data_IF_406196980520
#
_entry.id   IF_406196980520
#
_cell.length_a   1.000
_cell.length_b   1.000
_cell.length_c   1.000
_cell.angle_alpha   90.00
_cell.angle_beta   90.00
_cell.angle_gamma   90.00
#
_symmetry.space_group_name_H-M   'P 1'
#
loop_
_entity.id
_entity.type
_entity.pdbx_description
1 polymer ?
#
# COMPACT_ATOMS: atom_id res chain seq x y z
N UNK A 1 0.25 -18.62 -31.41
CA UNK A 1 0.31 -18.21 -30.20
C UNK A 1 -0.18 -16.69 -29.94
N UNK A 2 -1.37 -16.28 -30.01
CA UNK A 2 -2.15 -15.18 -30.15
C UNK A 2 -3.35 -14.97 -29.24
N UNK A 3 -2.52 -14.64 -28.08
CA UNK A 3 -3.54 -14.29 -26.92
C UNK A 3 -4.53 -13.19 -27.01
N UNK A 4 -5.62 -13.23 -27.37
CA UNK A 4 -6.57 -12.22 -27.57
C UNK A 4 -7.60 -12.04 -26.23
N UNK A 5 -6.47 -10.78 -24.87
CA UNK A 5 -7.27 -10.90 -24.02
C UNK A 5 -7.86 -9.37 -24.11
N UNK A 6 -9.30 -9.56 -23.90
CA UNK A 6 -9.93 -7.92 -23.77
C UNK A 6 -9.99 -7.98 -22.40
N UNK A 7 -8.66 -7.06 -21.99
CA UNK A 7 -8.83 -6.64 -20.60
C UNK A 7 -9.61 -5.33 -20.36
N UNK A 8 -10.47 -4.67 -20.09
CA UNK A 8 -11.05 -3.45 -19.92
C UNK A 8 -10.12 -2.97 -18.85
N UNK A 9 -8.92 -2.19 -18.94
CA UNK A 9 -8.12 -1.84 -17.92
C UNK A 9 -8.22 -0.48 -18.32
N UNK A 10 -9.02 0.33 -16.98
CA UNK A 10 -9.24 1.87 -17.04
C UNK A 10 -7.67 2.01 -16.35
N UNK A 11 -6.49 2.33 -17.23
CA UNK A 11 -4.88 2.75 -16.98
C UNK A 11 -5.43 4.08 -15.93
N UNK A 12 -5.80 4.61 -14.67
CA UNK A 12 -5.52 5.78 -13.64
C UNK A 12 -4.17 5.78 -13.87
N UNK A 13 -3.37 6.14 -14.51
CA UNK A 13 -2.55 7.08 -13.76
C UNK A 13 -3.32 8.61 -13.33
N UNK A 14 -2.69 9.14 -12.27
CA UNK A 14 -2.62 10.54 -12.28
C UNK A 14 -4.29 11.34 -11.75
N UNK A 15 -3.91 11.91 -10.39
CA UNK A 15 -4.61 13.09 -10.10
C UNK A 15 -6.00 13.47 -10.91
N UNK A 16 -6.81 13.27 -9.57
CA UNK A 16 -8.37 13.60 -9.50
C UNK A 16 -8.84 13.45 -10.80
N UNK A 17 -10.26 12.18 -10.52
CA UNK A 17 -11.12 12.11 -11.36
C UNK A 17 -12.19 12.19 -10.49
N UNK A 18 -13.41 12.80 -10.79
CA UNK A 18 -14.98 13.37 -10.09
C UNK A 18 -15.45 12.07 -9.36
N UNK A 19 -15.08 12.35 -8.18
CA UNK A 19 -16.42 11.45 -7.42
C UNK A 19 -17.58 11.82 -8.03
N UNK A 20 -18.25 10.70 -7.87
CA UNK A 20 -20.06 11.19 -8.76
C UNK A 20 -20.24 11.00 -6.93
N UNK A 21 -20.49 12.50 -6.28
CA UNK A 21 -21.12 12.52 -4.99
C UNK A 21 -22.47 11.82 -5.15
N UNK A 22 -22.84 11.02 -3.97
CA UNK A 22 -24.09 10.68 -3.48
C UNK A 22 -24.47 11.75 -2.76
N UNK A 23 -25.33 12.87 -2.56
CA UNK A 23 -25.74 13.84 -1.92
C UNK A 23 -26.11 13.70 -0.85
N UNK A 24 -25.61 14.08 0.56
CA UNK A 24 -26.11 14.79 1.10
C UNK A 24 -27.18 14.11 2.32
N UNK A 25 -27.27 13.97 3.65
CA UNK A 25 -27.43 13.70 5.13
C UNK A 25 -26.64 14.85 5.83
N UNK A 26 -26.91 15.40 6.44
CA UNK A 26 -26.60 16.85 7.07
C UNK A 26 -25.86 16.88 8.58
N UNK A 27 -25.16 16.78 8.71
CA UNK A 27 -23.87 17.11 10.12
C UNK A 27 -22.49 17.75 10.14
N UNK A 28 -23.10 19.46 9.86
CA UNK A 28 -22.05 19.89 9.04
C UNK A 28 -20.34 20.33 9.46
N UNK A 29 -19.96 19.55 10.52
CA UNK A 29 -19.06 19.91 10.84
C UNK A 29 -17.69 18.77 11.11
N UNK A 30 -18.10 17.70 11.24
CA UNK A 30 -17.45 16.36 11.53
C UNK A 30 -16.78 15.63 10.42
N UNK A 31 -17.87 15.81 9.29
CA UNK A 31 -17.57 15.31 7.94
C UNK A 31 -16.95 15.84 7.32
N UNK A 32 -16.33 16.74 7.09
CA UNK A 32 -15.35 17.20 6.37
C UNK A 32 -14.02 16.35 7.03
N UNK A 33 -14.06 16.20 7.76
CA UNK A 33 -12.19 15.71 8.28
C UNK A 33 -12.57 13.95 7.74
N UNK A 34 -13.40 13.48 7.55
CA UNK A 34 -13.37 11.99 7.62
C UNK A 34 -13.68 11.86 5.48
N UNK A 35 -12.78 11.20 5.09
CA UNK A 35 -12.52 10.39 3.84
C UNK A 35 -13.13 8.93 4.08
N UNK A 36 -14.00 8.54 3.09
CA UNK A 36 -14.51 7.54 2.75
C UNK A 36 -14.33 6.72 1.49
N UNK A 37 -13.17 5.60 1.30
CA UNK A 37 -12.50 5.31 -0.44
C UNK A 37 -13.14 3.76 -0.07
N UNK A 38 -12.62 3.19 -1.96
CA UNK A 38 -12.96 1.86 -1.75
C UNK A 38 -12.70 1.33 -3.35
N UNK A 39 -12.30 0.48 -3.71
CA UNK A 39 -12.59 -0.38 -4.85
C UNK A 39 -12.84 -1.55 -4.98
N UNK A 40 -14.01 -2.23 -5.53
CA UNK A 40 -13.98 -3.52 -5.99
C UNK A 40 -13.60 -4.26 -7.13
N UNK A 41 -13.09 -4.93 -7.69
CA UNK A 41 -12.60 -5.52 -8.81
C UNK A 41 -13.33 -7.01 -8.81
N UNK A 42 -13.41 -7.25 -10.48
CA UNK A 42 -13.90 -8.19 -10.76
C UNK A 42 -12.78 -9.03 -11.78
N UNK A 43 -12.22 -10.10 -11.79
CA UNK A 43 -11.33 -10.38 -13.06
C UNK A 43 -12.11 -11.76 -13.76
N UNK A 44 -11.81 -11.87 -15.22
CA UNK A 44 -12.51 -12.72 -15.53
C UNK A 44 -11.29 -13.58 -16.17
N UNK A 45 -10.67 -14.89 -16.28
CA UNK A 45 -9.60 -15.52 -17.05
C UNK A 45 -10.04 -16.29 -17.98
N UNK A 46 -9.01 -16.85 -19.21
CA UNK A 46 -9.24 -18.07 -19.80
C UNK A 46 -7.96 -18.66 -20.52
N UNK A 47 -7.40 -19.66 -19.91
CA UNK A 47 -6.36 -20.23 -20.26
C UNK A 47 -6.14 -21.36 -21.30
N UNK A 48 -5.65 -21.61 -22.31
CA UNK A 48 -5.68 -22.97 -23.49
C UNK A 48 -4.14 -23.63 -22.60
N UNK A 49 -4.08 -24.63 -22.70
CA UNK A 49 -3.19 -25.48 -22.52
C UNK A 49 -2.99 -26.73 -23.57
N UNK A 50 -2.13 -26.73 -24.30
CA UNK A 50 -1.77 -28.00 -24.86
C UNK A 50 -2.09 -29.33 -24.81
N UNK A 51 -1.90 -29.59 -23.69
CA UNK A 51 -2.43 -30.76 -22.99
C UNK A 51 -3.19 -30.77 -21.77
N UNK A 52 -3.53 -30.14 -21.37
CA UNK A 52 -4.93 -30.09 -20.28
C UNK A 52 -5.92 -29.44 -20.41
N UNK A 53 -6.16 -29.10 -22.32
CA UNK A 53 -7.46 -28.25 -22.61
C UNK A 53 -7.40 -27.05 -22.19
N UNK A 54 -8.54 -26.32 -22.16
CA UNK A 54 -9.10 -25.13 -21.75
C UNK A 54 -9.65 -25.05 -20.33
N UNK A 55 -9.22 -23.78 -19.55
CA UNK A 55 -10.11 -23.46 -18.62
C UNK A 55 -10.47 -22.00 -18.61
N UNK A 56 -11.28 -21.31 -17.69
CA UNK A 56 -12.17 -20.12 -17.83
C UNK A 56 -12.36 -19.84 -16.06
N UNK A 57 -12.08 -18.68 -15.44
CA UNK A 57 -12.53 -18.52 -14.17
C UNK A 57 -13.11 -16.77 -14.46
N UNK A 58 -13.89 -16.59 -12.80
CA UNK A 58 -14.56 -15.54 -12.85
C UNK A 58 -14.62 -15.32 -11.64
N UNK A 59 -13.76 -13.92 -10.53
CA UNK A 59 -13.59 -14.08 -9.76
C UNK A 59 -13.76 -12.67 -8.76
N UNK A 60 -13.81 -12.32 -7.58
CA UNK A 60 -14.02 -11.03 -7.08
C UNK A 60 -12.86 -10.80 -6.60
N UNK A 61 -11.26 -10.45 -7.57
CA UNK A 61 -10.17 -9.88 -7.34
C UNK A 61 -9.81 -9.54 -6.26
N UNK A 62 -10.49 -8.53 -5.63
CA UNK A 62 -9.89 -7.18 -4.78
C UNK A 62 -11.42 -6.95 -4.31
N UNK A 63 -11.61 -6.75 -2.90
CA UNK A 63 -12.50 -5.63 -2.31
C UNK A 63 -11.35 -4.68 -1.36
N UNK A 64 -11.60 -3.45 -1.50
CA UNK A 64 -10.62 -2.74 -0.32
C UNK A 64 -11.76 -1.46 0.19
N UNK A 65 -11.92 -1.19 0.97
CA UNK A 65 -12.07 -0.34 1.80
C UNK A 65 -11.72 0.56 2.68
N UNK A 66 -11.33 1.82 2.66
CA UNK A 66 -10.73 2.87 2.97
C UNK A 66 -11.43 4.01 4.06
N UNK A 67 -10.86 4.31 5.40
CA UNK A 67 -11.09 5.43 5.99
C UNK A 67 -10.01 6.27 6.43
N UNK A 68 -9.89 7.32 5.62
CA UNK A 68 -9.37 8.64 6.27
C UNK A 68 -10.00 9.62 7.51
N UNK A 69 -9.35 10.16 8.45
CA UNK A 69 -9.76 10.67 9.13
C UNK A 69 -8.82 12.11 9.91
N UNK A 70 -9.32 13.36 9.77
CA UNK A 70 -8.69 14.56 10.80
C UNK A 70 -8.94 14.27 11.90
N UNK A 71 -8.43 13.34 13.00
CA UNK A 71 -9.08 13.05 14.68
C UNK A 71 -8.70 14.09 14.97
N UNK A 72 -7.09 15.28 14.83
CA UNK A 72 -7.25 16.65 15.50
C UNK A 72 -6.44 17.32 14.56
N UNK A 73 -6.10 18.33 14.84
CA UNK A 73 -5.70 19.47 13.34
C UNK A 73 -4.25 18.81 13.31
N UNK A 74 -3.43 18.16 12.69
CA UNK A 74 -2.39 17.45 11.96
C UNK A 74 -2.31 16.26 12.03
N UNK A 75 -3.19 15.70 12.77
CA UNK A 75 -3.08 14.27 13.09
C UNK A 75 -4.21 13.62 12.31
N UNK A 76 -3.77 12.58 11.98
CA UNK A 76 -4.38 11.77 10.82
C UNK A 76 -3.94 10.53 11.50
N UNK A 77 -5.43 9.52 11.44
CA UNK A 77 -5.85 8.29 11.05
C UNK A 77 -5.85 7.35 9.79
N UNK A 78 -5.48 6.44 9.44
CA UNK A 78 -5.85 6.14 8.04
C UNK A 78 -6.08 4.79 8.64
N UNK A 79 -6.95 4.12 7.72
CA UNK A 79 -7.26 2.66 7.88
C UNK A 79 -8.05 1.76 6.23
N UNK A 80 -7.47 1.20 6.15
CA UNK A 80 -7.26 0.40 4.82
C UNK A 80 -7.89 -1.07 5.46
N UNK A 81 -9.00 -1.65 4.39
CA UNK A 81 -9.31 -3.14 4.74
C UNK A 81 -9.10 -3.78 2.98
N UNK A 82 -8.65 -5.39 3.67
CA UNK A 82 -8.40 -6.09 2.16
C UNK A 82 -8.75 -7.32 2.36
N UNK A 83 -9.40 -7.57 1.28
CA UNK A 83 -9.86 -9.31 0.65
C UNK A 83 -10.04 -9.38 -0.51
N UNK A 84 -9.12 -10.52 -1.09
CA UNK A 84 -9.21 -10.94 -2.17
C UNK A 84 -9.70 -12.72 -2.10
N UNK A 85 -10.69 -13.06 -3.29
CA UNK A 85 -10.89 -14.35 -2.95
C UNK A 85 -9.95 -15.16 -3.82
N UNK A 86 -9.52 -16.21 -2.72
CA UNK A 86 -8.95 -17.31 -2.65
C UNK A 86 -7.81 -17.01 -2.47
N UNK A 87 -7.21 -15.95 -2.09
CA UNK A 87 -6.02 -15.56 -1.13
C UNK A 87 -6.34 -14.79 -0.07
N UNK A 88 -6.82 -13.89 -0.16
CA UNK A 88 -6.78 -13.32 1.66
C UNK A 88 -7.92 -12.70 2.22
N UNK A 89 -8.32 -13.55 3.37
CA UNK A 89 -9.64 -13.06 3.94
C UNK A 89 -9.40 -12.02 4.30
N UNK A 90 -10.98 -11.11 4.73
CA UNK A 90 -11.47 -10.01 5.09
C UNK A 90 -9.99 -9.74 6.07
N UNK A 91 -9.10 -8.21 5.91
CA UNK A 91 -8.43 -7.98 7.03
C UNK A 91 -8.25 -7.01 7.26
N UNK A 92 -7.48 -6.22 8.13
CA UNK A 92 -6.86 -4.59 8.56
C UNK A 92 -5.83 -5.09 7.73
N UNK A 93 -5.54 -4.16 6.45
CA UNK A 93 -4.08 -4.41 5.78
C UNK A 93 -3.44 -2.81 6.31
N UNK A 94 -3.74 -2.02 6.43
CA UNK A 94 -2.85 -0.59 6.46
C UNK A 94 -4.21 0.19 7.64
N UNK A 95 -2.93 0.37 8.89
CA UNK A 95 -3.64 0.94 9.73
C UNK A 95 -2.74 2.17 10.63
N UNK A 96 -2.87 3.45 10.23
CA UNK A 96 -1.83 4.24 10.73
C UNK A 96 -2.30 5.34 11.48
N UNK A 97 -1.47 6.18 11.93
CA UNK A 97 -1.53 7.32 12.84
C UNK A 97 0.00 8.10 12.74
N UNK A 98 -0.68 9.19 12.05
CA UNK A 98 0.47 10.55 11.15
C UNK A 98 0.03 11.55 11.46
N UNK A 99 1.36 12.43 12.41
CA UNK A 99 1.09 13.65 12.66
C UNK A 99 2.09 14.97 12.08
N UNK A 100 1.05 15.49 11.05
CA UNK A 100 2.24 16.04 10.43
C UNK A 100 2.31 17.10 10.91
N UNK A 101 3.29 18.41 10.45
CA UNK A 101 4.21 19.45 10.61
C UNK A 101 4.52 19.27 11.91
N UNK A 102 5.22 18.58 12.18
CA UNK A 102 5.57 17.99 13.75
C UNK A 102 6.44 19.47 14.48
N UNK A 103 5.98 19.64 15.12
CA UNK A 103 6.93 20.95 15.62
C UNK A 103 7.05 22.12 15.08
N UNK A 104 5.63 22.21 14.20
CA UNK A 104 5.76 23.15 12.88
C UNK A 104 6.92 23.38 11.88
N UNK A 105 7.30 22.11 12.11
CA UNK A 105 8.15 22.20 10.37
C UNK A 105 7.75 21.31 9.50
N UNK A 106 8.51 21.11 8.02
CA UNK A 106 8.25 19.89 7.60
C UNK A 106 8.02 18.76 7.90
N UNK A 107 8.10 18.18 8.60
CA UNK A 107 8.56 16.90 9.63
C UNK A 107 7.07 16.47 9.71
N UNK A 108 7.16 14.83 9.85
CA UNK A 108 6.04 14.24 9.91
C UNK A 108 6.59 12.89 10.39
N UNK A 109 5.48 12.54 11.46
CA UNK A 109 5.86 11.05 12.26
C UNK A 109 4.55 10.48 12.04
N UNK A 110 4.72 9.22 11.41
CA UNK A 110 3.89 8.19 11.49
C UNK A 110 4.19 6.72 12.11
N UNK A 111 3.18 6.41 12.55
CA UNK A 111 3.12 5.51 13.68
C UNK A 111 2.02 3.93 13.23
N UNK A 112 2.50 3.13 13.20
CA UNK A 112 1.16 1.95 12.93
C UNK A 112 1.77 0.51 11.87
N UNK A 113 0.71 0.35 11.58
CA UNK A 113 1.36 -0.97 10.20
C UNK A 113 0.87 -0.84 8.93
N UNK A 114 1.77 -0.59 8.22
CA UNK A 114 2.01 -0.15 6.85
C UNK A 114 3.10 -0.65 5.84
N UNK A 115 3.16 -0.36 4.56
CA UNK A 115 3.88 -1.20 3.78
C UNK A 115 5.53 -0.17 3.84
N UNK A 116 6.37 -0.57 3.75
CA UNK A 116 7.54 0.04 4.38
C UNK A 116 8.37 0.81 3.08
N UNK A 117 8.87 1.62 3.21
CA UNK A 117 8.80 2.73 1.39
C UNK A 117 10.27 2.17 0.84
N UNK A 118 10.54 1.02 0.41
CA UNK A 118 11.15 0.26 0.06
C UNK A 118 10.72 -0.58 -1.16
N UNK A 119 11.22 -0.29 -2.39
CA UNK A 119 11.22 -0.39 -3.90
C UNK A 119 10.32 0.03 -4.42
N UNK A 120 10.23 0.91 -5.09
CA UNK A 120 9.05 1.54 -6.09
C UNK A 120 8.97 0.29 -7.12
N UNK A 121 7.65 -0.52 -6.96
CA UNK A 121 6.87 -1.42 -8.15
C UNK A 121 5.72 -0.77 -8.81
N UNK A 122 5.99 0.32 -9.69
CA UNK A 122 4.91 0.50 -10.36
C UNK A 122 5.13 -0.53 -11.53
N UNK A 123 3.90 -0.76 -12.06
CA UNK A 123 3.72 -1.67 -12.71
C UNK A 123 2.36 -1.52 -13.79
N UNK A 124 2.55 -1.09 -14.74
CA UNK A 124 1.29 -1.22 -16.04
C UNK A 124 0.74 -2.74 -16.50
N UNK A 125 1.28 -3.51 -15.71
CA UNK A 125 0.66 -4.92 -15.94
C UNK A 125 -0.77 -5.31 -14.80
N UNK A 126 -1.45 -6.23 -15.61
CA UNK A 126 -2.55 -6.62 -15.34
C UNK A 126 -2.88 -7.40 -14.01
N UNK A 127 -1.48 -8.12 -13.84
CA UNK A 127 -0.84 -8.91 -12.64
C UNK A 127 0.12 -8.59 -12.05
N UNK A 128 0.27 -8.31 -10.25
CA UNK A 128 1.53 -8.21 -9.50
C UNK A 128 2.62 -8.62 -10.42
N UNK A 129 3.90 -8.20 -10.47
CA UNK A 129 5.06 -8.79 -10.83
C UNK A 129 5.86 -9.53 -9.66
N UNK A 130 6.22 -10.46 -9.59
CA UNK A 130 6.81 -11.03 -9.20
C UNK A 130 7.64 -10.12 -7.98
N UNK A 131 8.67 -9.23 -8.78
CA UNK A 131 9.20 -8.31 -7.95
C UNK A 131 8.04 -7.56 -6.31
N UNK A 132 7.07 -7.14 -7.05
CA UNK A 132 6.33 -6.15 -6.26
C UNK A 132 5.63 -7.30 -4.82
N UNK A 133 5.36 -8.74 -5.04
CA UNK A 133 5.21 -9.53 -3.92
C UNK A 133 6.30 -10.19 -2.91
N UNK A 134 7.41 -10.11 -3.73
CA UNK A 134 8.45 -10.21 -2.86
C UNK A 134 9.30 -8.76 -2.36
N UNK A 135 9.22 -8.09 -2.84
CA UNK A 135 9.76 -6.85 -2.50
C UNK A 135 9.02 -5.68 -1.40
N UNK A 136 7.53 -6.32 -1.34
CA UNK A 136 6.33 -5.41 -0.42
C UNK A 136 6.26 -5.83 1.16
N UNK A 137 6.94 -4.97 1.92
CA UNK A 137 7.29 -5.54 3.14
C UNK A 137 5.86 -4.75 3.92
N UNK A 138 5.58 -5.54 4.91
CA UNK A 138 3.95 -4.93 5.62
C UNK A 138 4.36 -5.19 6.94
N UNK A 139 4.63 -4.06 8.05
CA UNK A 139 5.20 -4.31 8.68
C UNK A 139 4.43 -3.31 9.64
N UNK A 140 4.88 -3.44 11.47
CA UNK A 140 4.48 -2.35 11.85
C UNK A 140 5.40 -1.64 12.33
N UNK A 141 5.56 -0.32 12.12
CA UNK A 141 6.38 0.56 12.02
C UNK A 141 6.18 1.96 12.52
N UNK A 142 7.62 2.91 12.96
CA UNK A 142 7.35 4.38 13.10
C UNK A 142 8.32 4.68 12.17
N UNK A 143 8.09 5.79 11.72
CA UNK A 143 9.13 6.77 10.27
C UNK A 143 8.35 8.33 10.55
N UNK A 144 9.97 8.75 10.22
CA UNK A 144 10.35 9.97 10.67
C UNK A 144 10.49 10.53 8.88
N UNK A 145 9.35 11.58 8.35
CA UNK A 145 9.79 11.84 6.75
C UNK A 145 9.57 13.48 7.25
N UNK A 146 10.89 14.10 6.36
CA UNK A 146 10.86 15.15 5.59
C UNK A 146 10.68 15.49 4.34
N UNK A 147 9.30 16.40 4.09
CA UNK A 147 8.80 16.55 2.91
C UNK A 147 9.29 18.14 2.28
N UNK A 148 9.95 18.51 1.32
CA UNK A 148 9.71 19.94 0.93
C UNK A 148 10.02 19.84 -0.45
N UNK A 149 9.11 20.71 -1.23
CA UNK A 149 9.92 20.72 -2.69
C UNK A 149 10.10 20.12 -3.90
N UNK A 150 8.91 19.01 -3.53
CA UNK A 150 9.50 17.48 -3.89
C UNK A 150 10.17 16.47 -3.37
N UNK A 151 10.90 17.17 -2.35
CA UNK A 151 12.03 16.00 -1.60
C UNK A 151 10.90 15.51 -0.48
N UNK A 152 11.72 14.05 -0.93
CA UNK A 152 11.15 13.32 0.48
C UNK A 152 12.36 12.76 1.25
N UNK A 153 12.66 12.43 2.31
CA UNK A 153 13.50 11.74 3.16
C UNK A 153 12.75 10.95 4.31
N UNK A 154 12.75 10.01 4.40
CA UNK A 154 12.56 9.22 5.66
C UNK A 154 13.76 8.30 6.24
N UNK A 155 13.66 8.16 7.30
CA UNK A 155 13.80 7.32 8.27
C UNK A 155 12.80 6.31 9.36
N UNK A 156 12.85 5.32 9.34
CA UNK A 156 11.97 4.21 9.97
C UNK A 156 12.51 3.01 10.55
N UNK A 157 11.93 2.50 11.44
CA UNK A 157 12.31 1.29 12.31
C UNK A 157 10.99 0.60 12.55
N UNK A 158 10.80 -1.01 12.03
CA UNK A 158 9.92 -1.45 12.25
C UNK A 158 10.25 -2.92 13.01
N UNK A 159 9.29 -3.43 13.39
CA UNK A 159 9.09 -4.59 14.38
C UNK A 159 9.05 -5.78 12.79
N UNK A 160 10.23 -6.78 12.54
CA UNK A 160 10.06 -7.51 11.84
C UNK A 160 9.89 -8.75 12.04
N UNK A 161 9.00 -9.75 11.42
CA UNK A 161 8.80 -11.33 11.42
C UNK A 161 9.46 -12.40 12.21
N UNK A 162 10.44 -12.41 12.45
CA UNK A 162 11.53 -12.61 12.89
C UNK A 162 12.53 -13.19 13.89
N UNK A 163 12.02 -13.69 15.49
CA UNK A 163 12.78 -13.59 16.14
C UNK A 163 12.76 -15.34 16.78
N UNK A 164 13.74 -15.99 16.42
CA UNK A 164 13.99 -17.10 17.39
C UNK A 164 14.40 -17.01 18.38
N UNK A 165 13.94 -16.12 19.08
CA UNK A 165 13.84 -15.93 20.67
C UNK A 165 13.21 -15.04 21.01
N UNK A 166 12.58 -14.86 21.84
CA UNK A 166 10.99 -14.66 22.82
C UNK A 166 11.71 -13.30 23.19
N UNK A 167 12.34 -11.90 22.43
CA UNK A 167 12.48 -11.32 23.00
C UNK A 167 12.39 -10.09 21.65
N UNK A 168 11.54 -9.31 21.03
CA UNK A 168 11.02 -8.79 19.86
C UNK A 168 12.02 -7.40 20.15
N UNK A 169 13.10 -7.31 19.71
CA UNK A 169 13.93 -6.27 19.35
C UNK A 169 13.57 -5.55 18.13
N UNK A 170 13.59 -3.61 18.27
CA UNK A 170 14.00 -3.41 17.21
C UNK A 170 14.73 -3.02 16.69
N UNK A 171 15.23 -3.87 16.14
CA UNK A 171 16.67 -4.24 15.23
C UNK A 171 16.31 -3.76 13.73
N UNK A 172 15.31 -3.81 13.12
CA UNK A 172 15.46 -3.39 11.79
C UNK A 172 15.19 -2.15 11.69
N UNK A 173 15.45 -1.28 10.70
CA UNK A 173 15.64 -0.02 10.19
C UNK A 173 16.02 0.62 8.65
N UNK A 174 14.97 1.31 8.13
CA UNK A 174 15.83 1.23 6.86
C UNK A 174 15.77 2.93 6.61
N UNK A 175 16.01 3.93 5.25
CA UNK A 175 15.81 5.01 5.13
C UNK A 175 15.46 4.79 3.35
N UNK A 176 14.72 6.19 3.35
CA UNK A 176 14.18 6.58 1.37
C UNK A 176 14.27 7.73 1.45
N UNK A 177 14.49 7.97 0.27
CA UNK A 177 15.28 9.21 -0.41
C UNK A 177 14.57 9.20 -1.71
N UNK A 178 13.35 10.03 -1.87
CA UNK A 178 12.55 10.45 -3.35
C UNK A 178 12.45 11.91 -3.84
N UNK A 179 12.69 12.12 -5.27
CA UNK A 179 12.46 13.73 -5.81
C UNK A 179 11.39 13.24 -6.84
N UNK A 180 10.49 14.17 -6.71
CA UNK A 180 9.19 14.02 -7.54
C UNK A 180 9.04 15.14 -7.91
N UNK A 181 8.27 15.58 -9.19
CA UNK A 181 8.06 16.61 -9.58
C UNK A 181 7.12 16.53 -11.48
N UNK A 182 6.32 17.39 -11.86
CA UNK A 182 5.48 17.14 -13.02
C UNK A 182 5.90 16.33 -14.11
N UNK A 183 7.29 16.06 -14.28
CA UNK A 183 8.18 15.53 -15.33
C UNK A 183 8.83 14.19 -14.81
N UNK A 184 9.32 13.90 -13.58
CA UNK A 184 10.35 12.90 -13.54
C UNK A 184 10.05 12.33 -11.81
N UNK A 185 9.84 11.18 -11.57
CA UNK A 185 10.14 10.78 -9.95
C UNK A 185 11.16 9.88 -9.63
N UNK A 186 12.20 10.31 -8.89
CA UNK A 186 13.34 9.36 -8.82
C UNK A 186 13.30 8.91 -7.29
N UNK A 187 13.66 7.66 -6.72
CA UNK A 187 14.06 7.23 -5.25
C UNK A 187 15.34 6.33 -5.51
N UNK A 188 15.11 6.48 -4.11
CA UNK A 188 16.70 5.22 -3.74
C UNK A 188 16.30 5.03 -2.24
N UNK A 189 16.20 3.61 -1.94
CA UNK A 189 15.86 3.11 -0.51
C UNK A 189 16.73 2.22 0.18
N UNK A 190 17.09 2.19 1.27
CA UNK A 190 17.76 1.07 1.91
C UNK A 190 16.94 0.34 3.13
N UNK A 191 17.13 -0.88 3.39
CA UNK A 191 16.38 -1.54 3.66
C UNK A 191 17.68 -2.29 4.82
N UNK A 192 17.61 -2.01 6.44
CA UNK A 192 18.72 -3.06 6.92
C UNK A 192 17.74 -4.24 7.77
N UNK A 193 18.87 -5.18 7.19
CA UNK A 193 18.32 -6.58 7.59
C UNK A 193 16.96 -7.23 6.62
N UNK A 194 17.03 -7.12 5.25
CA UNK A 194 16.32 -7.77 4.19
C UNK A 194 15.57 -9.04 4.83
N UNK A 195 16.58 -10.38 5.27
CA UNK A 195 16.09 -11.53 5.70
C UNK A 195 15.23 -11.51 6.77
N UNK A 196 15.00 -10.43 7.45
CA UNK A 196 13.49 -10.17 8.54
C UNK A 196 12.32 -9.81 8.06
N UNK A 197 12.48 -9.21 7.28
CA UNK A 197 11.75 -8.20 6.10
C UNK A 197 10.47 -8.98 4.98
N UNK A 198 10.98 -10.11 4.91
CA UNK A 198 10.51 -11.11 3.89
C UNK A 198 8.78 -11.67 4.05
N UNK A 199 8.07 -11.57 3.24
CA UNK A 199 6.51 -12.76 3.93
C UNK A 199 6.58 -14.22 4.44
N UNK A 200 6.08 -14.03 5.67
CA UNK A 200 6.75 -15.37 6.15
C UNK A 200 7.01 -16.88 5.46
N UNK A 201 5.77 -17.11 4.28
CA UNK A 201 5.74 -17.77 3.48
C UNK A 201 6.86 -18.41 2.62
N UNK A 202 8.09 -17.45 2.75
CA UNK A 202 8.79 -17.74 1.99
C UNK A 202 10.24 -18.40 2.45
N UNK A 203 9.90 -18.16 4.05
CA UNK A 203 10.84 -19.27 4.81
C UNK A 203 11.08 -20.72 5.38
N UNK A 204 10.55 -21.08 4.71
CA UNK A 204 10.16 -22.46 4.62
C UNK A 204 11.25 -23.16 4.06
N UNK A 205 12.53 -23.16 4.07
CA UNK A 205 13.30 -24.39 3.63
C UNK A 205 14.67 -24.66 4.30
#
# INVERSE_FOLDING_TARGET
MMLTRIALQTSAMIASIVAVSPTAISQAEFNDRIEFGGTIEVEASYADHDIDGSSSDLVVATVALELAAEIAPNVNAFVATLYEEDDTDLEIDVATLTIDQLLNSPLSLTLGQDYLPFGRYETALVNDTLALELGETRETMGMLTFSQSGLSLSAFVFNGDHDSSNQSTLENFGLSLGFENDNVAIGADYLGNIWKAMPSWLNHR
#
